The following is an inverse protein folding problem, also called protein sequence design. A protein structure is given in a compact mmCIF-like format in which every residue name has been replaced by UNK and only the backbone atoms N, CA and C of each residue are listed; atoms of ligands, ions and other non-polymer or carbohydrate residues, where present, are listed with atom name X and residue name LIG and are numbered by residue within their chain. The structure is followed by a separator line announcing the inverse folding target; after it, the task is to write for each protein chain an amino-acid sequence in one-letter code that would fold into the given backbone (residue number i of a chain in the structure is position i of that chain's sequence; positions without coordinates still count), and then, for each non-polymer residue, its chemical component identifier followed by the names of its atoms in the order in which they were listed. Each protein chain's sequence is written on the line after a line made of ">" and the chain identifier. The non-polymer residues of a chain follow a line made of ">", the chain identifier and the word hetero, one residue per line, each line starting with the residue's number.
data_IF_330862916923
#
_entry.id   IF_330862916923
#
_cell.length_a   1.000
_cell.length_b   1.000
_cell.length_c   1.000
_cell.angle_alpha   90.00
_cell.angle_beta   90.00
_cell.angle_gamma   90.00
#
_symmetry.space_group_name_H-M   'P 1'
#
loop_
_entity.id
_entity.type
_entity.pdbx_description
1 polymer ?
#
# COMPACT_ATOMS: atom_id res chain seq x y z
N UNK A 1 2.05 6.34 16.46
CA UNK A 1 0.87 6.77 15.50
C UNK A 1 0.43 7.68 15.45
N UNK A 2 -0.80 6.88 16.24
CA UNK A 2 -2.19 7.52 16.09
C UNK A 2 -2.13 8.99 16.48
N UNK A 3 -1.55 9.37 18.23
CA UNK A 3 -1.47 10.62 18.71
C UNK A 3 -0.50 11.44 17.91
N UNK A 4 0.77 10.60 16.42
CA UNK A 4 1.24 11.93 16.21
C UNK A 4 0.40 12.66 14.99
N UNK A 5 -0.53 11.85 14.44
CA UNK A 5 -1.30 12.09 13.06
C UNK A 5 -2.66 12.18 13.21
N UNK A 6 -3.05 12.37 14.62
CA UNK A 6 -4.68 12.67 14.95
C UNK A 6 -5.22 14.01 14.39
N UNK A 7 -4.05 15.13 14.95
CA UNK A 7 -4.05 16.69 15.05
C UNK A 7 -4.16 16.62 13.56
N UNK A 8 -3.75 16.23 12.40
CA UNK A 8 -3.32 16.29 11.09
C UNK A 8 -4.10 15.27 9.93
N UNK A 9 -5.50 15.02 10.79
CA UNK A 9 -6.21 14.30 9.93
C UNK A 9 -6.59 14.92 8.65
N UNK A 10 -7.21 14.44 7.51
CA UNK A 10 -7.51 15.34 6.46
C UNK A 10 -8.64 14.14 5.41
N UNK A 11 -9.65 14.36 5.16
CA UNK A 11 -9.96 13.09 4.54
C UNK A 11 -8.86 12.90 3.27
N UNK A 12 -9.29 11.56 2.97
CA UNK A 12 -8.70 10.86 1.96
C UNK A 12 -8.87 11.28 0.94
N UNK A 13 -7.74 11.28 -0.04
CA UNK A 13 -7.47 11.07 -1.45
C UNK A 13 -7.72 9.93 -2.10
N UNK A 14 -8.00 10.12 -3.52
CA UNK A 14 -7.31 8.62 -4.34
C UNK A 14 -6.50 9.24 -5.67
N UNK A 15 -5.80 8.43 -6.12
CA UNK A 15 -4.59 8.85 -7.19
C UNK A 15 -5.41 7.90 -8.35
N UNK A 16 -5.74 8.93 -9.74
CA UNK A 16 -6.65 8.57 -10.62
C UNK A 16 -5.24 8.85 -11.72
N UNK A 17 -4.91 8.25 -12.67
CA UNK A 17 -4.04 8.40 -13.58
C UNK A 17 -4.81 9.64 -14.75
N UNK A 18 -5.90 9.72 -14.70
CA UNK A 18 -6.42 10.59 -15.89
C UNK A 18 -6.39 12.17 -14.95
N UNK A 19 -6.71 11.84 -13.91
CA UNK A 19 -6.86 13.32 -13.36
C UNK A 19 -6.21 13.78 -12.11
N UNK A 20 -5.18 12.93 -11.88
CA UNK A 20 -4.45 13.25 -10.76
C UNK A 20 -5.25 13.09 -9.11
N UNK A 21 -4.75 13.48 -8.12
CA UNK A 21 -5.00 13.64 -6.90
C UNK A 21 -6.58 14.12 -6.53
N UNK A 22 -7.38 13.19 -6.11
CA UNK A 22 -8.68 13.58 -6.06
C UNK A 22 -9.99 13.12 -4.79
N UNK A 23 -10.53 13.50 -4.28
CA UNK A 23 -11.26 13.16 -3.52
C UNK A 23 -12.49 12.06 -4.04
N UNK A 24 -12.83 10.94 -3.22
CA UNK A 24 -13.53 10.17 -4.53
C UNK A 24 -14.24 8.96 -3.00
N UNK A 25 -15.65 8.69 -3.48
CA UNK A 25 -16.71 7.87 -2.89
C UNK A 25 -15.62 6.35 -2.33
N UNK A 26 -14.68 6.26 -3.49
CA UNK A 26 -14.16 4.79 -3.67
C UNK A 26 -13.40 4.77 -2.38
N UNK A 27 -13.00 5.82 -1.54
CA UNK A 27 -12.32 6.03 -0.51
C UNK A 27 -12.91 6.72 0.67
N UNK A 28 -13.74 6.19 1.57
CA UNK A 28 -14.13 6.92 2.92
C UNK A 28 -13.21 6.95 4.11
N UNK A 29 -12.42 8.01 3.99
CA UNK A 29 -11.74 7.42 5.60
C UNK A 29 -10.86 9.26 5.87
N UNK A 30 -10.18 8.91 6.75
CA UNK A 30 -9.02 10.16 6.91
C UNK A 30 -7.59 9.94 6.96
N UNK A 31 -7.05 10.77 6.27
CA UNK A 31 -5.58 10.19 6.44
C UNK A 31 -4.23 11.27 6.66
N UNK A 32 -3.25 11.26 7.40
CA UNK A 32 -1.99 11.83 7.55
C UNK A 32 -0.64 11.26 7.20
N UNK A 33 -0.36 12.11 6.48
CA UNK A 33 1.56 11.26 6.92
C UNK A 33 2.56 11.59 7.17
N UNK A 34 3.39 10.61 8.21
CA UNK A 34 4.40 10.74 8.67
C UNK A 34 5.58 10.45 7.65
N UNK A 35 6.71 11.53 7.47
CA UNK A 35 7.49 11.28 6.50
C UNK A 35 9.05 11.04 7.52
N UNK A 36 9.81 10.46 7.05
CA UNK A 36 11.32 9.77 7.59
C UNK A 36 11.83 11.07 8.08
N UNK A 37 12.15 11.56 9.20
CA UNK A 37 12.84 12.82 9.65
C UNK A 37 14.02 12.82 9.04
N UNK A 38 14.79 11.54 8.94
CA UNK A 38 16.39 11.18 8.76
C UNK A 38 16.42 11.79 7.02
N UNK A 39 15.40 11.32 6.30
CA UNK A 39 15.27 12.10 5.13
C UNK A 39 14.66 13.61 4.98
N UNK A 40 13.74 13.77 5.74
CA UNK A 40 12.92 15.08 5.52
C UNK A 40 12.46 15.44 6.96
N UNK A 41 14.00 16.17 7.32
CA UNK A 41 14.16 17.04 8.76
C UNK A 41 12.65 17.95 9.19
N UNK A 42 12.55 18.75 7.79
CA UNK A 42 11.38 19.69 8.04
C UNK A 42 10.19 19.51 6.72
N UNK A 43 8.93 19.35 7.19
CA UNK A 43 8.21 19.48 6.19
C UNK A 43 7.11 20.69 6.32
N UNK A 44 6.73 21.58 5.20
CA UNK A 44 6.08 22.53 5.27
C UNK A 44 7.13 23.57 6.20
N UNK A 45 8.25 23.55 6.78
CA UNK A 45 8.55 24.65 7.62
C UNK A 45 9.00 23.95 9.12
N UNK A 46 8.21 22.80 9.05
CA UNK A 46 8.21 22.31 10.37
C UNK A 46 8.89 21.20 10.63
N UNK A 47 10.06 21.18 11.69
CA UNK A 47 10.48 20.19 12.32
C UNK A 47 9.79 18.93 12.63
N UNK A 48 10.57 18.02 12.09
CA UNK A 48 9.87 16.65 12.11
C UNK A 48 10.04 16.11 13.75
N UNK A 49 9.34 15.74 14.62
CA UNK A 49 9.18 15.62 16.26
C UNK A 49 9.93 14.24 16.17
N UNK A 50 11.25 14.08 17.36
CA UNK A 50 11.75 13.17 17.62
C UNK A 50 11.65 11.42 17.75
N UNK A 51 10.28 11.49 18.13
CA UNK A 51 9.70 10.44 18.48
C UNK A 51 9.25 9.52 17.23
N UNK A 52 9.15 10.25 16.55
CA UNK A 52 9.01 9.70 14.57
C UNK A 52 10.12 8.96 13.98
N UNK A 53 11.07 10.11 14.45
CA UNK A 53 12.40 9.05 13.63
C UNK A 53 12.55 8.06 14.42
N UNK A 54 12.37 7.86 15.67
CA UNK A 54 12.64 6.53 16.32
C UNK A 54 11.77 5.55 15.97
N UNK A 55 10.05 6.00 15.77
CA UNK A 55 9.46 4.83 14.89
C UNK A 55 10.11 4.48 13.77
N UNK A 56 10.18 5.63 12.62
CA UNK A 56 10.61 4.78 11.38
C UNK A 56 12.07 3.77 11.58
N UNK A 57 12.97 4.24 12.26
CA UNK A 57 13.93 3.04 12.54
C UNK A 57 13.47 1.72 12.96
N UNK A 58 12.53 1.72 13.84
CA UNK A 58 12.33 0.62 14.71
C UNK A 58 11.08 -0.10 12.79
N UNK A 59 10.43 0.54 12.48
CA UNK A 59 9.68 -0.07 11.75
C UNK A 59 10.33 -0.80 10.23
N UNK A 60 11.31 0.04 10.03
CA UNK A 60 11.93 -0.17 8.83
C UNK A 60 12.91 -1.17 9.12
N UNK A 61 13.36 -1.34 10.59
CA UNK A 61 14.73 -2.29 10.92
C UNK A 61 13.54 -3.85 10.95
N UNK A 62 12.27 -3.73 10.94
CA UNK A 62 11.28 -4.60 11.27
C UNK A 62 11.10 -5.15 9.84
N UNK A 63 11.07 -4.42 8.63
CA UNK A 63 10.72 -4.31 7.43
C UNK A 63 11.95 -5.19 6.36
N UNK A 64 13.43 -4.77 6.80
CA UNK A 64 14.07 -5.23 6.28
C UNK A 64 14.63 -6.96 6.84
N UNK A 65 14.27 -7.02 8.90
CA UNK A 65 14.59 -8.12 8.89
C UNK A 65 13.62 -9.34 8.40
N UNK A 66 12.15 -8.71 8.06
CA UNK A 66 10.86 -9.75 7.98
C UNK A 66 11.21 -10.01 6.36
N UNK A 67 11.04 -9.41 5.46
CA UNK A 67 11.15 -9.00 3.88
C UNK A 67 12.60 -9.04 3.14
N UNK A 68 13.63 -9.00 3.99
CA UNK A 68 14.88 -8.60 2.95
C UNK A 68 14.82 -7.52 2.02
N UNK A 69 13.80 -6.41 2.54
CA UNK A 69 14.26 -5.07 1.28
C UNK A 69 14.26 -4.32 2.60
N UNK A 70 15.05 -3.44 1.46
CA UNK A 70 15.56 -1.84 1.90
C UNK A 70 14.79 -1.17 2.29
N UNK A 71 14.65 -0.68 3.76
CA UNK A 71 13.58 0.51 4.14
C UNK A 71 13.95 1.87 3.75
N UNK A 72 14.98 1.96 2.93
CA UNK A 72 14.87 3.30 2.02
C UNK A 72 14.37 3.29 0.97
N UNK A 73 14.06 4.71 0.83
CA UNK A 73 13.23 4.97 -0.57
C UNK A 73 12.06 4.48 -0.44
N UNK A 74 11.26 4.38 0.97
CA UNK A 74 9.60 4.24 1.29
C UNK A 74 9.51 4.91 0.96
N UNK A 75 7.84 5.22 0.89
CA UNK A 75 7.16 6.24 1.06
C UNK A 75 6.54 6.50 2.24
N UNK A 76 6.21 8.15 2.99
CA UNK A 76 6.26 8.21 4.33
C UNK A 76 5.25 7.03 4.95
N UNK A 77 5.36 7.12 6.05
CA UNK A 77 3.67 6.23 6.50
C UNK A 77 2.05 6.70 6.30
N UNK A 78 1.47 6.42 5.32
CA UNK A 78 0.20 6.71 5.41
C UNK A 78 -0.60 6.50 6.48
N UNK A 79 -0.86 7.01 7.22
CA UNK A 79 -2.27 6.69 8.63
C UNK A 79 -3.40 6.82 8.08
N UNK A 80 -4.05 6.10 7.88
CA UNK A 80 -5.37 6.01 8.10
C UNK A 80 -6.71 5.28 8.98
N UNK A 81 -7.63 6.40 9.54
CA UNK A 81 -8.82 6.41 10.41
C UNK A 81 -9.32 6.44 9.73
N UNK A 82 -10.72 4.70 9.67
CA UNK A 82 -11.81 5.03 9.37
C UNK A 82 -13.33 4.67 10.09
N UNK A 83 -13.96 5.54 9.73
CA UNK A 83 -14.84 5.60 10.93
C UNK A 83 -15.63 4.71 10.56
N UNK A 84 -17.66 4.87 11.33
CA UNK A 84 -18.46 3.72 10.85
C UNK A 84 -18.55 4.04 9.78
N UNK A 85 -19.12 2.81 8.45
CA UNK A 85 -19.13 3.21 7.06
C UNK A 85 -17.65 3.64 6.12
N UNK A 86 -16.89 3.83 6.74
CA UNK A 86 -15.72 4.06 6.34
C UNK A 86 -15.30 2.56 5.54
N UNK A 87 -14.61 2.61 4.18
CA UNK A 87 -13.96 1.90 3.41
C UNK A 87 -13.26 2.42 2.08
N UNK A 88 -12.74 1.51 1.59
CA UNK A 88 -11.43 1.78 0.10
C UNK A 88 -12.27 0.44 -0.55
N UNK A 89 -12.59 1.01 -1.69
CA UNK A 89 -12.95 -0.22 -3.11
C UNK A 89 -11.93 -0.73 -3.34
N UNK A 90 -12.25 -1.42 -3.98
CA UNK A 90 -11.57 -2.41 -5.20
C UNK A 90 -10.12 -1.59 -5.88
N UNK A 91 -8.89 -2.25 -5.38
CA UNK A 91 -7.56 -1.15 -6.26
C UNK A 91 -6.69 -1.89 -6.07
N UNK A 92 -5.76 -1.72 -6.68
CA UNK A 92 -4.00 -2.31 -6.59
C UNK A 92 -3.48 -1.10 -5.98
N UNK A 93 -1.98 -1.21 -5.19
CA UNK A 93 -1.40 -0.14 -4.99
C UNK A 93 -0.03 -0.07 -5.60
N UNK A 94 0.21 -0.71 -6.98
CA UNK A 94 0.72 -0.39 -7.62
C UNK A 94 -0.04 0.72 -8.82
N UNK A 95 0.70 2.34 -9.45
CA UNK A 95 -0.09 3.22 -9.80
C UNK A 95 0.52 3.48 -10.96
N UNK A 96 1.26 2.60 -11.97
CA UNK A 96 1.88 2.66 -13.31
C UNK A 96 1.10 1.25 -13.88
N UNK A 97 0.28 0.50 -13.42
CA UNK A 97 -0.32 -0.44 -13.63
C UNK A 97 -0.73 -0.74 -15.46
N UNK A 98 -1.44 0.97 -15.38
CA UNK A 98 -2.13 1.25 -16.86
C UNK A 98 -0.88 1.89 -17.49
N UNK A 99 0.25 2.17 -17.31
CA UNK A 99 0.83 3.22 -17.96
C UNK A 99 1.56 2.92 -19.26
N UNK A 100 0.44 3.45 -20.53
CA UNK A 100 1.73 3.00 -21.54
C UNK A 100 2.46 3.80 -21.78
N UNK A 101 2.90 5.06 -21.13
CA UNK A 101 3.55 5.80 -21.77
C UNK A 101 5.66 5.58 -22.55
N UNK A 102 5.94 4.08 -22.00
CA UNK A 102 7.20 3.57 -22.28
C UNK A 102 8.20 4.04 -21.13
N UNK A 103 7.63 4.82 -20.38
CA UNK A 103 8.44 5.72 -19.52
C UNK A 103 8.75 4.68 -18.36
N UNK A 104 9.75 4.03 -17.30
CA UNK A 104 9.85 3.11 -16.76
C UNK A 104 10.29 4.13 -14.81
N UNK A 105 8.91 4.01 -14.23
CA UNK A 105 8.61 5.10 -13.51
C UNK A 105 9.47 4.54 -11.96
N UNK A 106 9.60 4.48 -10.82
CA UNK A 106 9.44 4.08 -9.51
C UNK A 106 8.22 3.53 -9.25
N UNK A 107 7.50 2.36 -9.07
CA UNK A 107 6.49 2.01 -9.06
C UNK A 107 6.75 1.44 -7.46
N UNK A 108 5.25 0.99 -6.84
CA UNK A 108 5.60 0.53 -5.93
C UNK A 108 5.41 -1.56 -5.79
N UNK A 109 6.57 -1.32 -5.53
CA UNK A 109 7.02 -3.00 -5.42
C UNK A 109 6.40 -3.83 -4.24
N UNK A 110 6.02 -3.25 -3.53
CA UNK A 110 5.24 -4.27 -1.99
C UNK A 110 4.70 -3.06 -1.36
N UNK A 111 3.55 -3.74 -0.66
CA UNK A 111 3.39 -2.72 0.74
C UNK A 111 3.04 -3.73 1.84
N UNK A 112 3.47 -3.07 3.08
CA UNK A 112 3.24 -3.38 4.12
C UNK A 112 2.25 -2.49 4.72
N UNK A 113 1.11 -3.37 5.22
CA UNK A 113 0.02 -2.50 5.93
C UNK A 113 -0.04 -3.17 7.37
N UNK A 114 -0.13 -2.09 8.57
CA UNK A 114 -0.01 -2.38 9.88
C UNK A 114 -1.58 -2.27 10.32
N UNK A 115 -2.22 -2.92 11.31
CA UNK A 115 -3.55 -2.46 12.22
C UNK A 115 -3.02 -1.83 13.66
N UNK A 116 -3.48 -0.89 13.99
CA UNK A 116 -3.27 0.21 14.96
C UNK A 116 -4.02 -0.14 15.89
N UNK A 117 -5.15 -0.52 15.48
CA UNK A 117 -6.25 -1.28 16.75
C UNK A 117 -7.21 -2.58 16.35
N UNK A 118 -7.63 -3.05 17.18
CA UNK A 118 -8.78 -3.90 17.17
C UNK A 118 -10.11 -3.03 15.94
N UNK A 119 -10.57 -3.55 15.64
CA UNK A 119 -12.33 -3.34 15.14
C UNK A 119 -13.49 -4.12 15.80
N UNK A 120 -14.20 -3.31 15.98
CA UNK A 120 -15.13 -4.58 16.72
C UNK A 120 -16.09 -4.86 15.88
N UNK A 121 -16.31 -4.63 14.61
CA UNK A 121 -17.14 -5.30 13.88
C UNK A 121 -16.90 -4.92 12.51
N UNK A 122 -16.84 -5.50 11.41
CA UNK A 122 -16.15 -5.15 9.69
C UNK A 122 -15.10 -4.72 9.66
N UNK A 123 -14.72 -4.48 8.44
CA UNK A 123 -13.14 -3.81 8.28
C UNK A 123 -12.25 -4.70 8.01
N UNK A 124 -12.80 -5.39 7.53
CA UNK A 124 -11.75 -6.45 7.21
C UNK A 124 -10.59 -5.84 5.84
N UNK A 125 -9.57 -6.21 5.38
CA UNK A 125 -9.39 -6.20 4.32
C UNK A 125 -9.36 -7.65 3.74
N UNK A 126 -9.77 -7.33 2.05
CA UNK A 126 -10.15 -8.37 1.68
C UNK A 126 -9.26 -8.94 0.09
N UNK A 127 -8.86 -9.86 -0.02
CA UNK A 127 -8.04 -9.64 -1.53
C UNK A 127 -9.00 -11.29 -2.32
N UNK A 128 -9.96 -10.81 -3.33
CA UNK A 128 -10.79 -11.00 -3.60
C UNK A 128 -10.46 -12.41 -4.79
N UNK A 129 -9.56 -11.85 -5.51
CA UNK A 129 -8.75 -12.98 -6.47
C UNK A 129 -7.99 -13.95 -5.91
N UNK A 130 -7.77 -13.81 -4.45
CA UNK A 130 -7.12 -15.05 -3.44
C UNK A 130 -8.16 -15.66 -2.74
N UNK A 131 -9.42 -15.19 -2.77
CA UNK A 131 -10.48 -15.66 -1.82
C UNK A 131 -9.79 -15.72 -0.12
N UNK A 132 -8.98 -14.35 -0.06
CA UNK A 132 -8.88 -13.82 1.60
C UNK A 132 -9.58 -12.79 2.13
N UNK A 133 -9.80 -12.90 3.29
CA UNK A 133 -9.88 -12.07 3.99
C UNK A 133 -9.75 -11.90 5.71
N UNK A 134 -8.41 -11.11 5.79
CA UNK A 134 -8.00 -10.84 7.08
C UNK A 134 -8.58 -9.31 8.06
N UNK A 135 -9.07 -10.22 8.53
CA UNK A 135 -9.53 -9.35 10.31
C UNK A 135 -8.69 -8.31 10.75
N UNK A 136 -9.01 -7.00 11.00
CA UNK A 136 -7.93 -6.08 11.68
C UNK A 136 -8.29 -6.59 12.53
N UNK A 137 -6.41 -6.78 13.60
CA UNK A 137 -5.71 -7.34 14.11
C UNK A 137 -4.75 -6.12 14.91
N UNK A 138 -5.06 -5.79 16.08
CA UNK A 138 -3.92 -4.92 16.91
C UNK A 138 -2.51 -4.76 16.76
N UNK A 139 -1.69 -4.46 16.39
CA UNK A 139 -0.53 -4.93 16.50
C UNK A 139 -0.08 -6.01 15.03
N UNK A 140 -1.13 -6.55 14.63
CA UNK A 140 -0.53 -7.42 13.29
C UNK A 140 -0.21 -6.35 11.99
N UNK A 141 0.44 -6.91 11.35
CA UNK A 141 0.63 -6.87 9.95
C UNK A 141 0.28 -7.65 8.27
N UNK A 142 0.13 -6.71 7.35
CA UNK A 142 0.16 -7.62 6.58
C UNK A 142 0.88 -7.34 5.65
N UNK A 143 1.68 -8.17 4.68
CA UNK A 143 2.44 -7.97 3.54
C UNK A 143 2.12 -8.31 2.14
N UNK A 144 2.25 -7.94 1.46
CA UNK A 144 2.31 -8.27 -0.29
C UNK A 144 3.02 -7.81 -1.47
N UNK A 145 3.27 -8.43 -2.07
CA UNK A 145 4.20 -7.76 -3.57
C UNK A 145 2.95 -7.43 -4.20
N UNK A 146 3.17 -6.13 -4.69
CA UNK A 146 2.02 -5.64 -5.67
C UNK A 146 3.01 -5.91 -7.29
N UNK A 147 4.24 -6.35 -7.68
CA UNK A 147 4.75 -6.58 -8.83
C UNK A 147 5.08 -7.63 -8.89
N UNK A 148 5.10 -8.49 -10.31
CA UNK A 148 5.79 -9.71 -10.01
C UNK A 148 7.65 -9.44 -10.40
N UNK A 149 8.23 -10.45 -9.94
CA UNK A 149 9.67 -10.11 -10.47
C UNK A 149 10.01 -9.74 -11.90
N UNK A 150 9.37 -9.76 -12.53
CA UNK A 150 9.04 -9.09 -14.43
C UNK A 150 9.09 -7.65 -14.34
N UNK A 151 8.56 -6.80 -12.56
CA UNK A 151 8.03 -5.76 -12.87
C UNK A 151 6.63 -5.59 -13.51
N UNK A 152 5.82 -6.28 -13.50
CA UNK A 152 4.63 -6.53 -13.92
C UNK A 152 3.68 -6.26 -12.63
N UNK A 153 2.37 -5.73 -12.89
CA UNK A 153 1.19 -5.85 -12.08
C UNK A 153 0.95 -7.26 -11.34
N UNK A 154 1.30 -7.52 -10.73
CA UNK A 154 0.34 -8.61 -9.68
C UNK A 154 -1.09 -7.98 -9.41
N UNK A 155 -1.93 -9.29 -10.90
CA UNK A 155 -3.70 -9.05 -10.55
C UNK A 155 -4.18 -9.24 -9.67
N UNK A 156 -3.23 -10.60 -9.21
CA UNK A 156 -4.32 -10.98 -7.50
C UNK A 156 -4.09 -10.66 -6.43
N UNK A 157 -3.38 -9.35 -6.13
CA UNK A 157 -3.11 -8.37 -5.50
C UNK A 157 -4.86 -7.33 -5.13
N UNK A 158 -5.50 -7.36 -6.21
CA UNK A 158 -6.79 -6.85 -6.41
C UNK A 158 -7.66 -6.60 -4.79
N UNK A 159 -7.09 -5.60 -3.99
CA UNK A 159 -8.34 -5.91 -2.38
C UNK A 159 -8.69 -4.70 -2.61
N UNK A 160 -9.62 -4.86 -0.89
CA UNK A 160 -10.68 -3.35 -0.90
C UNK A 160 -10.14 -3.67 0.90
N UNK A 161 -10.86 -2.55 1.62
CA UNK A 161 -11.18 -2.49 2.91
C UNK A 161 -11.96 -2.59 2.90
N UNK A 162 -13.41 -3.37 3.70
CA UNK A 162 -14.64 -3.54 4.44
C UNK A 162 -14.95 -2.17 4.70
N UNK A 163 -16.29 -2.02 4.80
CA UNK A 163 -16.73 -0.92 5.60
C UNK A 163 -16.71 -1.41 6.94
N UNK A 164 -16.73 -0.44 7.94
CA UNK A 164 -16.64 -0.41 9.43
C UNK A 164 -17.94 -0.32 9.37
N UNK A 165 -18.41 -1.67 10.27
CA UNK A 165 -19.99 -1.41 11.20
C UNK A 165 -19.71 -1.23 12.52
N UNK A 166 -18.99 -1.23 13.41
CA UNK A 166 -18.59 -1.17 14.64
C UNK A 166 -17.54 -0.34 15.01
N UNK A 167 -17.49 0.56 15.68
CA UNK A 167 -16.03 1.50 16.45
C UNK A 167 -15.43 2.06 15.36
N UNK A 168 -13.76 2.04 14.96
CA UNK A 168 -13.31 2.28 13.92
C UNK A 168 -11.99 1.83 13.54
N UNK A 169 -11.65 1.91 12.57
CA UNK A 169 -10.06 0.97 12.16
C UNK A 169 -8.95 2.22 11.61
N UNK A 170 -8.37 2.19 12.49
CA UNK A 170 -6.64 2.57 12.31
C UNK A 170 -6.02 1.75 11.20
N UNK A 171 -5.07 1.80 10.53
CA UNK A 171 -4.08 1.28 9.93
C UNK A 171 -3.04 2.22 9.69
N UNK A 172 -1.74 1.88 8.89
CA UNK A 172 -1.11 2.28 8.31
C UNK A 172 -0.35 1.97 6.94
N UNK A 173 -0.19 2.24 6.38
CA UNK A 173 0.27 1.55 5.12
C UNK A 173 1.95 2.22 5.12
N UNK A 174 2.63 1.44 4.42
CA UNK A 174 4.19 1.98 3.99
C UNK A 174 4.58 1.19 2.72
N UNK A 175 4.24 1.58 1.67
CA UNK A 175 4.72 1.14 0.26
C UNK A 175 6.27 1.39 0.48
N UNK A 176 6.56 0.60 -0.57
CA UNK A 176 8.29 -0.28 -0.66
C UNK A 176 8.40 0.64 -2.07
N UNK A 177 9.26 1.28 -2.99
CA UNK A 177 9.36 1.30 -3.94
C UNK A 177 10.82 0.23 -4.59
N UNK A 178 10.45 0.23 -5.76
CA UNK A 178 11.18 -0.90 -6.19
C UNK A 178 12.69 -0.28 -6.99
N UNK A 179 13.14 0.78 -7.13
CA UNK A 179 14.14 1.60 -7.51
C UNK A 179 15.07 1.00 -6.28
N UNK A 180 14.87 0.81 -5.07
CA UNK A 180 15.81 1.23 -3.98
C UNK A 180 16.06 -0.93 -3.68
N UNK A 181 15.21 -1.57 -4.98
CA UNK A 181 15.57 -3.09 -4.19
C UNK A 181 15.88 -3.79 -5.64
N UNK A 182 16.46 -2.89 -6.01
CA UNK A 182 17.58 -3.01 -7.89
C UNK A 182 18.21 -4.38 -7.01
N UNK A 183 19.11 -4.10 -6.11
CA UNK A 183 20.07 -4.54 -5.95
C UNK A 183 19.83 -6.08 -4.66
N UNK A 184 19.22 -6.00 -4.07
CA UNK A 184 17.89 -6.14 -2.94
C UNK A 184 17.56 -7.80 -3.93
N UNK A 185 16.43 -7.11 -4.51
CA UNK A 185 15.53 -7.93 -5.53
C UNK A 185 15.82 -7.96 -6.72
N UNK A 186 16.88 -8.36 -7.73
CA UNK A 186 17.19 -7.99 -9.02
C UNK A 186 15.39 -8.70 -9.56
N UNK A 187 15.62 -8.05 -11.04
CA UNK A 187 14.39 -8.16 -11.90
C UNK A 187 15.26 -9.67 -12.67
N UNK A 188 14.08 -10.35 -12.52
CA UNK A 188 14.10 -12.09 -13.03
C UNK A 188 14.76 -11.80 -14.71
N UNK A 189 15.87 -12.69 -15.45
CA UNK A 189 15.93 -12.22 -16.64
C UNK A 189 15.16 -13.40 -17.00
N UNK A 190 14.05 -13.57 -17.98
CA UNK A 190 13.47 -15.07 -17.99
C UNK A 190 12.63 -14.92 -19.12
N UNK A 191 12.07 -16.00 -19.64
CA UNK A 191 10.64 -16.24 -20.84
C UNK A 191 9.66 -15.30 -20.20
N UNK A 192 9.25 -15.43 -18.73
CA UNK A 192 8.20 -14.36 -18.54
C UNK A 192 7.92 -13.75 -18.63
N UNK A 193 9.05 -12.97 -19.35
CA UNK A 193 9.07 -11.05 -20.31
C UNK A 193 8.74 -11.39 -21.22
N UNK A 194 8.90 -12.40 -22.10
CA UNK A 194 8.52 -12.37 -23.39
C UNK A 194 7.18 -12.92 -24.31
N UNK A 195 6.33 -13.53 -23.09
CA UNK A 195 5.20 -14.48 -23.06
C UNK A 195 4.18 -13.42 -22.92
N UNK A 196 4.28 -12.46 -22.05
CA UNK A 196 3.09 -11.86 -21.25
C UNK A 196 3.08 -10.20 -21.48
N UNK A 197 2.35 -9.59 -22.65
CA UNK A 197 1.84 -8.17 -22.39
C UNK A 197 1.04 -8.31 -21.62
N UNK A 198 0.69 -7.28 -21.13
CA UNK A 198 -0.15 -6.57 -19.90
C UNK A 198 -1.67 -7.42 -20.41
N UNK A 199 -2.26 -7.40 -21.46
CA UNK A 199 -3.38 -8.29 -21.93
C UNK A 199 -3.50 -9.70 -22.06
N UNK A 200 -2.11 -10.29 -21.91
CA UNK A 200 -2.05 -11.90 -22.14
C UNK A 200 -2.31 -12.17 -20.98
N UNK A 201 -1.79 -11.54 -19.43
CA UNK A 201 -1.66 -11.80 -18.13
C UNK A 201 -3.14 -11.57 -17.95
N UNK A 202 -3.72 -10.21 -18.49
CA UNK A 202 -5.37 -10.04 -18.05
C UNK A 202 -6.00 -11.00 -18.48
N UNK A 203 -5.76 -11.56 -19.83
CA UNK A 203 -6.61 -12.82 -20.32
C UNK A 203 -6.71 -14.04 -19.66
N UNK A 204 -5.26 -14.53 -19.33
CA UNK A 204 -5.05 -15.58 -18.60
C UNK A 204 -6.22 -15.64 -17.54
N UNK A 205 -6.27 -14.58 -16.40
CA UNK A 205 -7.18 -14.41 -15.42
C UNK A 205 -8.19 -14.70 -15.56
N UNK A 206 -8.86 -13.57 -16.41
CA UNK A 206 -10.41 -13.57 -16.66
C UNK A 206 -10.34 -15.20 -17.65
N UNK A 207 -9.84 -15.92 -18.24
CA UNK A 207 -10.01 -16.99 -18.54
C UNK A 207 -9.91 -18.20 -17.19
N UNK A 208 -8.99 -18.00 -16.36
CA UNK A 208 -9.30 -18.78 -15.19
C UNK A 208 -10.85 -18.60 -14.02
N UNK A 209 -10.97 -17.17 -14.27
CA UNK A 209 -11.91 -16.57 -13.28
C UNK A 209 -13.01 -17.23 -14.02
N UNK A 210 -13.30 -17.26 -15.79
CA UNK A 210 -14.13 -18.08 -16.10
C UNK A 210 -14.60 -19.58 -15.98
N UNK A 211 -13.43 -20.46 -15.66
CA UNK A 211 -13.20 -21.28 -15.67
C UNK A 211 -13.36 -22.19 -14.14
N UNK A 212 -13.97 -21.25 -13.35
CA UNK A 212 -14.23 -21.90 -11.68
C UNK A 212 -15.50 -21.59 -11.47
#
# INVERSE_FOLDING_TARGET
>A
MKSLTTPHLNSANVFNPDAGVQQSEDRISNNAWLYDPDRYPIISGVPQPPEQAHLYRVINKRLEDCTGLNGVGTEGFQVNNYGIGGHYLWHYDSLYYNDKSGTYKNDRLATWMFYLNDVVEGGNTVFTRLNIAIPPMKGAAVFWYNLHPSGLNDFRTLHAGCPILQGTKWVTNLWIGEFEQIFHKPCLKGADRETSSPHDIINYYEALLASM
#
